data_IF_141973699736
#
_entry.id   IF_141973699736
#
_cell.length_a   1.000
_cell.length_b   1.000
_cell.length_c   1.000
_cell.angle_alpha   90.00
_cell.angle_beta   90.00
_cell.angle_gamma   90.00
#
_symmetry.space_group_name_H-M   'P 1'
#
loop_
_entity.id
_entity.type
_entity.pdbx_description
1 polymer ?
#
# COMPACT_ATOMS: atom_id res chain seq x y z
N UNK A 1 -19.43 -30.33 24.97
CA UNK A 1 -18.89 -29.09 24.39
C UNK A 1 -17.74 -29.13 23.83
N UNK A 2 -16.59 -29.93 23.84
CA UNK A 2 -15.41 -30.25 22.47
C UNK A 2 -16.14 -30.46 20.83
N UNK A 3 -17.15 -31.89 20.95
CA UNK A 3 -16.92 -31.91 19.62
C UNK A 3 -18.21 -31.02 19.11
N UNK A 4 -18.88 -30.26 20.12
CA UNK A 4 -20.12 -29.22 19.40
C UNK A 4 -19.17 -28.02 19.00
N UNK A 5 -18.23 -27.36 19.83
CA UNK A 5 -17.07 -26.20 19.19
C UNK A 5 -16.02 -26.99 18.22
N UNK A 6 -15.31 -28.02 17.77
CA UNK A 6 -15.26 -28.40 16.71
C UNK A 6 -16.11 -28.44 15.46
N UNK A 7 -17.58 -28.89 15.53
CA UNK A 7 -18.71 -29.00 14.82
C UNK A 7 -18.82 -27.23 14.11
N UNK A 8 -18.76 -26.39 15.25
CA UNK A 8 -18.75 -25.03 15.22
C UNK A 8 -17.84 -24.66 14.15
N UNK A 9 -16.66 -24.55 14.72
CA UNK A 9 -15.36 -24.57 13.60
C UNK A 9 -15.11 -24.73 12.02
N UNK A 10 -15.60 -26.26 12.53
CA UNK A 10 -15.72 -26.90 11.21
C UNK A 10 -17.15 -26.19 9.67
N UNK A 11 -18.12 -25.46 10.48
CA UNK A 11 -19.25 -24.99 9.81
C UNK A 11 -18.71 -23.91 9.08
N UNK A 12 -17.44 -22.76 10.28
CA UNK A 12 -17.09 -21.53 9.67
C UNK A 12 -16.21 -21.54 8.50
N UNK A 13 -15.26 -22.47 8.86
CA UNK A 13 -14.10 -23.05 7.46
C UNK A 13 -15.01 -23.39 6.57
N UNK A 14 -16.20 -23.98 6.48
CA UNK A 14 -16.56 -24.93 5.15
C UNK A 14 -17.12 -23.22 4.89
N UNK A 15 -17.71 -22.26 5.18
CA UNK A 15 -18.84 -21.40 4.93
C UNK A 15 -16.93 -20.53 4.32
N UNK A 16 -15.89 -20.55 4.92
CA UNK A 16 -15.12 -19.87 4.15
C UNK A 16 -14.77 -19.75 2.84
N UNK A 17 -14.92 -21.71 3.15
CA UNK A 17 -14.18 -22.39 1.71
C UNK A 17 -14.94 -22.06 0.44
N UNK A 18 -16.18 -21.82 1.06
CA UNK A 18 -17.56 -21.89 -0.19
C UNK A 18 -17.28 -20.53 -0.97
N UNK A 19 -17.24 -19.27 -0.16
CA UNK A 19 -17.28 -18.16 -0.57
C UNK A 19 -15.93 -18.08 -1.71
N UNK A 20 -14.84 -18.83 -1.06
CA UNK A 20 -13.67 -18.63 -2.35
C UNK A 20 -13.81 -19.23 -3.27
N UNK A 21 -14.46 -21.01 -3.60
CA UNK A 21 -14.16 -21.77 -4.05
C UNK A 21 -15.51 -21.49 -5.20
N UNK A 22 -16.56 -21.14 -4.97
CA UNK A 22 -18.13 -20.85 -5.30
C UNK A 22 -18.91 -22.11 -5.39
N UNK A 23 -18.66 -22.87 -5.06
CA UNK A 23 -19.33 -24.05 -4.93
C UNK A 23 -20.13 -24.34 -4.08
N UNK A 24 -21.06 -25.01 -4.81
CA UNK A 24 -22.50 -25.53 -4.01
C UNK A 24 -22.55 -27.04 -3.55
N UNK A 25 -21.42 -27.80 -3.59
CA UNK A 25 -21.26 -28.74 -3.46
C UNK A 25 -21.41 -29.56 -1.83
N UNK A 26 -22.20 -30.18 -1.19
CA UNK A 26 -22.60 -31.06 -0.09
C UNK A 26 -21.14 -31.21 0.66
N UNK A 27 -20.93 -30.35 2.05
CA UNK A 27 -19.78 -30.80 2.59
C UNK A 27 -19.81 -31.76 3.71
N UNK A 28 -18.65 -32.44 3.49
CA UNK A 28 -18.35 -33.13 4.96
C UNK A 28 -17.15 -32.45 5.57
N UNK A 29 -16.91 -33.63 6.35
CA UNK A 29 -15.28 -32.52 7.24
C UNK A 29 -14.20 -32.87 6.53
N UNK A 30 -13.65 -34.24 5.97
CA UNK A 30 -12.91 -34.17 5.16
C UNK A 30 -12.92 -33.77 3.83
N UNK A 31 -13.94 -33.31 3.44
CA UNK A 31 -14.05 -32.30 1.93
C UNK A 31 -13.91 -30.81 2.38
N UNK A 32 -14.30 -30.13 3.83
CA UNK A 32 -14.02 -28.89 4.18
C UNK A 32 -12.35 -28.79 4.41
N UNK A 33 -11.68 -29.98 4.75
CA UNK A 33 -9.97 -29.63 4.90
C UNK A 33 -9.06 -29.77 3.54
N UNK A 34 -9.71 -30.44 2.67
CA UNK A 34 -9.19 -30.60 1.06
C UNK A 34 -9.41 -29.18 0.78
N UNK A 35 -10.92 -28.38 0.62
CA UNK A 35 -11.07 -27.53 0.24
C UNK A 35 -10.30 -26.34 0.51
N UNK A 36 -10.09 -26.08 2.52
CA UNK A 36 -9.16 -25.38 2.86
C UNK A 36 -7.76 -25.15 2.31
N UNK A 37 -7.02 -26.28 1.68
CA UNK A 37 -5.86 -26.53 1.29
C UNK A 37 -5.94 -25.83 0.20
N UNK A 38 -7.13 -26.19 -0.51
CA UNK A 38 -6.92 -25.58 -2.07
C UNK A 38 -6.59 -24.01 -1.92
N UNK A 39 -8.05 -23.51 -1.28
CA UNK A 39 -8.49 -21.92 -1.29
C UNK A 39 -6.70 -20.93 -0.17
N UNK A 40 -6.10 -21.47 0.71
CA UNK A 40 -4.77 -21.32 1.35
C UNK A 40 -3.69 -21.46 -0.04
N UNK A 41 -3.33 -22.62 -0.85
CA UNK A 41 -2.59 -22.40 -1.89
C UNK A 41 -2.58 -21.63 -3.56
N UNK A 42 -4.26 -21.56 -3.51
CA UNK A 42 -4.45 -20.46 -4.38
C UNK A 42 -4.30 -18.90 -3.93
N UNK A 43 -4.69 -18.79 -2.55
CA UNK A 43 -4.52 -17.22 -2.03
C UNK A 43 -3.01 -17.36 -2.23
N UNK A 44 -2.14 -17.79 -1.39
CA UNK A 44 -0.25 -17.88 -1.36
C UNK A 44 0.23 -17.75 -2.34
N UNK A 45 -0.47 -18.55 -3.78
CA UNK A 45 0.21 -18.10 -5.32
C UNK A 45 -0.15 -16.07 -5.60
N UNK A 46 -1.92 -16.62 -5.14
CA UNK A 46 -2.02 -15.26 -5.90
C UNK A 46 -1.34 -13.95 -5.02
N UNK A 47 -1.18 -14.03 -4.22
CA UNK A 47 -0.19 -12.81 -2.83
C UNK A 47 1.43 -13.22 -3.71
N UNK A 48 1.81 -14.41 -3.80
CA UNK A 48 3.21 -14.69 -3.64
C UNK A 48 3.70 -13.88 -5.68
N UNK A 49 2.31 -14.32 -6.98
CA UNK A 49 2.30 -13.13 -7.84
C UNK A 49 2.47 -11.86 -8.26
N UNK A 50 1.55 -11.04 -7.02
CA UNK A 50 1.07 -9.62 -7.30
C UNK A 50 2.69 -9.20 -6.23
N UNK A 51 3.06 -9.60 -5.16
CA UNK A 51 4.23 -9.15 -4.65
C UNK A 51 5.74 -9.06 -5.90
N UNK A 52 5.41 -10.30 -6.67
CA UNK A 52 6.85 -10.19 -7.51
C UNK A 52 6.94 -9.35 -8.80
N UNK A 53 5.29 -8.70 -9.12
CA UNK A 53 5.19 -7.88 -10.25
C UNK A 53 5.72 -6.64 -9.77
N UNK A 54 6.79 -5.93 -10.68
CA UNK A 54 7.67 -4.56 -10.32
C UNK A 54 6.41 -3.60 -10.33
N UNK A 55 5.73 -3.72 -10.93
CA UNK A 55 4.26 -2.32 -11.66
C UNK A 55 3.79 -2.35 -9.70
N UNK A 56 3.10 -3.06 -9.45
CA UNK A 56 2.26 -3.33 -8.12
C UNK A 56 2.95 -2.73 -7.04
N UNK A 57 4.42 -3.48 -6.86
CA UNK A 57 5.01 -3.44 -5.76
C UNK A 57 5.95 -1.79 -5.99
N UNK A 58 5.88 -1.48 -6.87
CA UNK A 58 6.31 0.08 -7.20
C UNK A 58 5.32 0.87 -6.64
N UNK A 59 4.09 1.19 -7.00
CA UNK A 59 2.60 1.92 -7.00
C UNK A 59 2.45 1.67 -5.35
N UNK A 60 2.49 0.39 -4.91
CA UNK A 60 2.27 0.68 -3.06
C UNK A 60 3.33 1.33 -2.31
N UNK A 61 4.41 1.56 -2.61
CA UNK A 61 5.73 1.93 -2.00
C UNK A 61 5.69 3.52 -2.22
N UNK A 62 4.98 3.85 -3.36
CA UNK A 62 4.88 5.15 -3.90
C UNK A 62 3.80 6.42 -2.49
N UNK A 63 2.26 5.02 -2.62
CA UNK A 63 1.31 5.63 -1.75
C UNK A 63 2.07 5.98 -0.65
N UNK A 64 2.87 4.62 0.20
CA UNK A 64 3.11 4.44 1.48
C UNK A 64 3.79 5.95 1.74
N UNK A 65 4.80 6.29 1.31
CA UNK A 65 5.72 7.09 1.15
C UNK A 65 4.63 8.92 2.08
N UNK A 66 3.61 8.88 0.89
CA UNK A 66 2.76 10.44 1.08
C UNK A 66 1.99 10.15 2.61
N UNK A 67 1.96 8.92 3.02
CA UNK A 67 1.30 9.23 4.70
C UNK A 67 1.77 9.65 5.95
N UNK A 68 2.92 9.85 5.68
CA UNK A 68 3.96 10.15 6.48
C UNK A 68 4.45 11.64 6.43
N UNK A 69 3.76 12.71 5.81
CA UNK A 69 4.07 13.88 6.02
C UNK A 69 2.95 14.64 6.61
N UNK A 70 2.85 15.22 7.94
CA UNK A 70 2.82 16.65 8.66
C UNK A 70 2.24 16.03 10.08
N UNK A 71 2.53 17.13 10.93
CA UNK A 71 3.45 17.86 11.40
C UNK A 71 4.26 17.46 12.42
N UNK A 72 5.51 16.94 12.70
CA UNK A 72 6.36 17.17 14.47
C UNK A 72 6.79 19.06 14.28
N UNK A 73 6.25 19.28 15.37
CA UNK A 73 6.75 20.93 15.31
C UNK A 73 7.71 21.14 16.22
N UNK A 74 8.61 22.60 15.99
CA UNK A 74 8.58 22.80 17.18
C UNK A 74 10.61 22.08 17.62
N UNK A 75 11.94 21.86 17.39
CA UNK A 75 12.97 22.38 17.86
C UNK A 75 13.23 23.44 16.97
N UNK A 76 13.73 24.80 17.77
CA UNK A 76 14.35 25.93 17.56
C UNK A 76 15.84 25.45 17.88
N UNK A 77 16.94 25.32 16.69
CA UNK A 77 18.39 25.71 16.90
C UNK A 77 19.00 26.77 16.21
N UNK A 78 19.64 27.79 17.18
CA UNK A 78 20.52 29.32 16.43
C UNK A 78 21.60 28.71 17.04
N UNK A 79 22.40 28.51 15.56
CA UNK A 79 23.82 28.75 15.71
C UNK A 79 23.90 27.98 14.07
N UNK A 80 24.62 28.83 13.77
CA UNK A 80 25.26 29.02 12.21
C UNK A 80 25.03 30.23 11.00
N UNK A 81 24.83 31.39 11.90
CA UNK A 81 25.59 32.48 10.99
C UNK A 81 26.86 32.63 10.66
N UNK A 82 27.40 32.41 9.50
CA UNK A 82 28.37 33.05 9.26
C UNK A 82 29.10 32.72 8.18
N UNK A 83 28.17 32.99 6.64
CA UNK A 83 29.76 33.38 5.71
C UNK A 83 28.87 33.72 4.49
N UNK A 84 28.74 35.33 4.79
CA UNK A 84 28.46 36.16 4.10
C UNK A 84 29.33 36.54 2.91
N UNK A 85 29.26 35.92 1.79
CA UNK A 85 29.70 36.34 0.66
C UNK A 85 29.70 37.45 0.15
N UNK A 86 30.17 39.04 0.13
CA UNK A 86 30.04 39.97 -0.62
C UNK A 86 29.72 40.64 -1.65
N UNK A 87 29.79 39.41 -2.70
CA UNK A 87 30.18 39.38 -4.21
C UNK A 87 29.01 39.33 -5.20
N UNK A 88 27.81 39.10 -4.96
CA UNK A 88 26.93 38.92 -5.88
C UNK A 88 25.60 39.83 -6.27
N UNK A 89 26.26 40.97 -6.09
CA UNK A 89 25.55 42.74 -5.97
C UNK A 89 26.02 42.88 -7.68
N UNK A 90 25.87 42.41 -8.51
CA UNK A 90 25.21 43.49 -10.02
C UNK A 90 25.02 41.97 -11.36
N UNK A 91 23.79 41.77 -11.47
CA UNK A 91 22.84 41.52 -12.37
C UNK A 91 21.67 42.13 -12.78
N UNK A 92 21.02 43.31 -13.17
CA UNK A 92 19.80 43.99 -13.69
C UNK A 92 19.08 42.63 -13.95
N UNK A 93 17.93 42.19 -13.60
CA UNK A 93 16.42 41.61 -14.08
C UNK A 93 16.31 42.68 -14.88
N UNK A 94 15.79 42.48 -16.27
CA UNK A 94 14.72 43.09 -17.47
C UNK A 94 13.75 42.16 -16.84
N UNK A 95 12.75 43.45 -16.48
CA UNK A 95 11.31 43.38 -16.62
C UNK A 95 10.69 43.14 -17.80
N UNK A 96 9.93 41.85 -17.90
CA UNK A 96 9.34 41.35 -19.49
C UNK A 96 7.73 42.66 -19.29
N UNK A 97 8.01 43.27 -20.22
CA UNK A 97 6.54 44.15 -20.21
C UNK A 97 6.96 44.56 -21.53
N UNK A 98 6.34 43.18 -22.84
CA UNK A 98 6.09 43.62 -24.09
C UNK A 98 4.92 42.58 -24.38
N UNK A 99 3.70 43.05 -23.84
CA UNK A 99 2.57 42.73 -24.98
C UNK A 99 2.55 43.22 -26.29
N UNK A 100 2.23 42.80 -26.78
CA UNK A 100 2.36 43.34 -28.39
C UNK A 100 2.94 42.99 -29.59
N UNK A 101 3.04 41.73 -30.35
CA UNK A 101 3.22 42.05 -32.07
C UNK A 101 3.32 41.02 -32.54
N UNK A 102 1.99 40.32 -33.32
CA UNK A 102 1.93 40.15 -34.85
C UNK A 102 1.48 38.27 -34.58
N UNK A 103 0.62 38.10 -34.79
CA UNK A 103 -0.63 36.73 -35.88
C UNK A 103 0.14 35.45 -35.51
#
# INVERSE_FOLDING_TARGET
IRVRDINEAFKELGRMCMMHLKTERALTKLNILYQAVEVISTLENQVRERNLNPKVACLKRREDEKNEEMPKGSLSNPGMQHLIDPFSQMMPHPSQSVELLFL
#
